data_IF_509363695625
#
_entry.id   IF_509363695625
#
_cell.length_a   1.000
_cell.length_b   1.000
_cell.length_c   1.000
_cell.angle_alpha   90.00
_cell.angle_beta   90.00
_cell.angle_gamma   90.00
#
_symmetry.space_group_name_H-M   'P 1'
#
loop_
_entity.id
_entity.type
_entity.pdbx_description
1 polymer ?
#
# COMPACT_ATOMS: atom_id res chain seq x y z
N UNK A 1 -20.25 2.13 -10.17
CA UNK A 1 -18.70 2.48 -10.93
C UNK A 1 -17.77 2.15 -9.37
N UNK A 2 -16.75 1.49 -9.35
CA UNK A 2 -15.55 0.82 -9.04
C UNK A 2 -15.21 2.17 -7.97
N UNK A 3 -15.01 1.89 -6.58
CA UNK A 3 -14.45 3.04 -6.26
C UNK A 3 -12.98 2.94 -6.24
N UNK A 4 -11.95 3.82 -6.21
CA UNK A 4 -11.27 3.64 -6.26
C UNK A 4 -9.94 3.79 -4.67
N UNK A 5 -9.07 2.62 -4.72
CA UNK A 5 -8.13 2.38 -3.88
C UNK A 5 -7.36 3.45 -3.18
N UNK A 6 -7.19 3.51 -2.25
CA UNK A 6 -6.05 4.68 -1.60
C UNK A 6 -4.81 3.87 -1.24
N UNK A 7 -4.21 4.99 -1.75
CA UNK A 7 -2.51 4.66 -0.92
C UNK A 7 -1.98 5.48 0.65
N UNK A 8 -1.49 4.50 1.08
CA UNK A 8 -0.69 5.91 2.16
C UNK A 8 0.65 6.25 1.40
N UNK A 9 1.30 7.43 1.89
CA UNK A 9 2.15 8.33 1.73
C UNK A 9 3.39 7.69 2.28
N UNK A 10 2.88 7.15 3.01
CA UNK A 10 4.27 7.09 4.72
C UNK A 10 5.03 5.48 4.50
N UNK A 11 3.53 4.28 3.99
CA UNK A 11 4.32 3.00 3.90
C UNK A 11 3.60 2.44 2.70
N UNK A 12 3.38 3.45 1.60
CA UNK A 12 2.51 2.70 0.31
C UNK A 12 1.85 1.66 0.66
N UNK A 13 1.04 1.11 1.75
CA UNK A 13 -0.07 0.04 1.39
C UNK A 13 -0.81 0.77 0.77
N UNK A 14 -2.11 -0.03 0.63
CA UNK A 14 -3.66 0.04 -0.12
C UNK A 14 -4.69 -0.39 0.68
N UNK A 15 -4.82 0.76 0.80
CA UNK A 15 -6.39 0.76 1.74
C UNK A 15 -7.82 1.33 0.83
N UNK A 16 -8.80 0.52 1.25
CA UNK A 16 -9.76 0.75 1.51
C UNK A 16 -10.24 2.20 0.53
N UNK A 17 -11.35 1.98 -0.48
CA UNK A 17 -11.52 3.69 -0.80
C UNK A 17 -12.43 4.76 0.13
N UNK A 18 -12.69 4.21 1.56
CA UNK A 18 -14.02 4.83 2.58
C UNK A 18 -12.72 5.23 3.86
N UNK A 19 -11.29 4.05 3.60
CA UNK A 19 -10.60 4.53 4.40
C UNK A 19 -10.15 5.80 5.12
N UNK A 20 -10.24 6.13 6.66
CA UNK A 20 -9.41 7.39 7.35
C UNK A 20 -8.35 7.15 7.52
N UNK A 21 -7.88 6.71 7.81
CA UNK A 21 -6.32 5.97 8.43
C UNK A 21 -5.96 4.43 7.61
N UNK A 22 -4.70 4.30 7.36
CA UNK A 22 -3.76 3.55 7.44
C UNK A 22 -4.10 2.37 7.84
N UNK A 23 -4.33 1.10 6.83
CA UNK A 23 -4.27 -0.30 8.02
C UNK A 23 -3.04 -0.48 8.73
N UNK A 24 -2.47 -0.30 8.02
CA UNK A 24 -1.14 -0.51 8.69
C UNK A 24 0.02 0.49 9.63
N UNK A 25 0.07 1.37 9.08
CA UNK A 25 0.84 2.38 9.81
C UNK A 25 0.02 3.52 10.92
N UNK A 26 -1.19 3.72 10.34
CA UNK A 26 -2.29 4.63 11.78
C UNK A 26 -2.05 5.72 11.14
N UNK A 27 -1.05 6.09 10.03
CA UNK A 27 -0.98 7.40 9.18
C UNK A 27 -2.41 8.15 8.63
N UNK A 28 -2.57 8.73 8.81
CA UNK A 28 -4.13 10.11 7.72
C UNK A 28 -3.47 10.23 6.80
N UNK A 29 -2.45 10.00 5.98
CA UNK A 29 -2.09 10.75 5.02
C UNK A 29 -2.07 9.51 3.98
N UNK A 30 -3.44 9.57 3.61
CA UNK A 30 -4.16 8.51 2.10
C UNK A 30 -3.81 9.59 0.61
N UNK A 31 -4.10 8.66 -0.37
CA UNK A 31 -3.72 9.59 -1.70
C UNK A 31 -4.55 8.30 -2.88
N UNK A 32 -5.70 8.91 -4.02
CA UNK A 32 -5.89 8.62 -4.60
C UNK A 32 -4.92 8.38 -5.69
N UNK A 33 -4.17 9.41 -6.03
CA UNK A 33 -2.65 9.70 -6.78
C UNK A 33 -1.39 8.88 -6.56
N UNK A 34 -2.05 7.15 -7.26
CA UNK A 34 -0.87 6.23 -6.97
C UNK A 34 -0.66 5.32 -8.11
N UNK A 35 0.40 4.89 -8.63
CA UNK A 35 0.60 4.08 -9.67
C UNK A 35 1.52 2.66 -9.72
N UNK A 36 1.04 1.38 -9.97
CA UNK A 36 1.52 0.26 -10.02
C UNK A 36 1.05 -0.63 -8.19
N UNK A 37 0.54 -1.66 -9.10
CA UNK A 37 0.11 -2.57 -7.67
C UNK A 37 0.45 -3.43 -7.39
N UNK A 38 1.56 -3.81 -6.60
CA UNK A 38 1.98 -5.41 -5.97
C UNK A 38 1.30 -5.73 -5.04
N UNK A 39 1.24 -7.16 -5.00
CA UNK A 39 0.67 -7.61 -3.90
C UNK A 39 1.35 -8.94 -3.57
N UNK A 40 2.23 -8.46 -2.21
CA UNK A 40 2.91 -8.91 -1.25
C UNK A 40 2.30 -10.23 -0.41
N UNK A 41 2.85 -11.74 -0.90
CA UNK A 41 2.00 -12.88 -0.12
C UNK A 41 2.68 -13.42 1.10
N UNK A 42 4.13 -13.53 1.08
CA UNK A 42 4.97 -14.20 1.48
C UNK A 42 6.32 -13.24 2.03
N UNK A 43 6.46 -12.19 2.72
CA UNK A 43 7.52 -11.10 2.50
C UNK A 43 8.69 -11.31 2.82
N UNK A 44 8.68 -12.73 3.58
CA UNK A 44 10.46 -12.90 3.87
C UNK A 44 10.89 -13.88 2.81
N UNK A 45 10.03 -14.65 1.88
CA UNK A 45 10.29 -15.36 0.86
C UNK A 45 10.64 -14.58 -0.67
N UNK A 46 10.18 -13.09 -0.63
CA UNK A 46 10.06 -12.03 -1.76
C UNK A 46 11.35 -11.19 -1.92
N UNK A 47 11.73 -11.65 -2.88
CA UNK A 47 12.72 -10.52 -3.19
C UNK A 47 12.48 -8.85 -3.34
N UNK A 48 11.06 -9.07 -3.92
CA UNK A 48 10.09 -7.73 -4.16
C UNK A 48 9.80 -6.94 -2.87
N UNK A 49 9.84 -7.61 -1.98
CA UNK A 49 9.39 -7.37 -0.39
C UNK A 49 10.24 -6.81 0.29
N UNK A 50 11.79 -7.11 -0.20
CA UNK A 50 13.03 -7.05 0.66
C UNK A 50 13.86 -5.47 -0.11
N UNK A 51 13.44 -5.33 -1.67
CA UNK A 51 13.12 -4.31 -2.11
C UNK A 51 12.76 -3.55 -1.68
N UNK A 52 11.43 -3.50 -1.57
CA UNK A 52 10.18 -2.44 -1.18
C UNK A 52 10.61 -1.82 0.30
N UNK A 53 11.88 -3.02 0.99
CA UNK A 53 11.38 -2.64 2.50
C UNK A 53 9.94 -2.99 2.93
N UNK A 54 9.06 -3.80 2.89
CA UNK A 54 7.90 -3.81 3.65
C UNK A 54 8.13 -5.63 3.76
N UNK A 55 7.58 -5.68 5.26
CA UNK A 55 7.60 -6.96 6.16
C UNK A 55 6.11 -7.34 6.29
N UNK A 56 5.17 -7.01 5.76
CA UNK A 56 3.61 -7.31 5.99
C UNK A 56 2.87 -7.82 4.90
N UNK A 57 2.50 -9.06 4.85
CA UNK A 57 1.18 -8.96 3.30
C UNK A 57 0.36 -8.01 3.38
N UNK A 58 0.27 -7.83 1.84
CA UNK A 58 -0.77 -7.22 1.37
C UNK A 58 -0.23 -6.21 0.13
N UNK A 59 -1.21 -5.43 0.05
CA UNK A 59 -0.90 -4.80 -1.56
C UNK A 59 -0.47 -3.49 -0.96
N UNK A 60 0.20 -3.43 -1.75
CA UNK A 60 1.53 -2.03 -1.76
C UNK A 60 1.67 -1.29 -3.48
N UNK A 61 1.16 0.44 -3.37
CA UNK A 61 1.75 1.51 -4.24
C UNK A 61 3.50 1.22 -4.77
N UNK A 62 3.97 1.11 -5.87
CA UNK A 62 5.15 1.59 -6.05
C UNK A 62 5.80 2.53 -6.07
N UNK A 63 4.92 3.75 -6.25
CA UNK A 63 4.90 5.20 -6.60
C UNK A 63 3.32 5.89 -5.79
N UNK A 64 3.72 7.07 -5.30
CA UNK A 64 2.48 7.51 -4.36
C UNK A 64 2.86 8.70 -4.62
N UNK A 65 2.33 9.55 -4.88
CA UNK A 65 2.46 11.45 -5.06
C UNK A 65 0.95 12.06 -3.88
#
# INVERSE_FOLDING_TARGET
MAKKRLACRECHHINGPDNQTCDLCGSSSLTEDWAGYVYITHPEESEIAAEMNVSEPGGYALKVR
#
